data_IF_757468310148
#
_entry.id   IF_757468310148
#
_cell.length_a   1.000
_cell.length_b   1.000
_cell.length_c   1.000
_cell.angle_alpha   90.00
_cell.angle_beta   90.00
_cell.angle_gamma   90.00
#
_symmetry.space_group_name_H-M   'P 1'
#
loop_
_entity.id
_entity.type
_entity.pdbx_description
1 polymer ?
#
# COMPACT_ATOMS: atom_id res chain seq x y z
N UNK A 1 -13.29 49.84 -3.71
CA UNK A 1 -12.12 49.50 -3.56
C UNK A 1 -12.06 48.24 -2.74
N UNK A 2 -12.01 46.99 -3.94
CA UNK A 2 -12.22 45.98 -3.14
C UNK A 2 -10.52 45.42 -3.23
N UNK A 3 -10.84 45.02 -1.60
CA UNK A 3 -9.15 44.72 -1.52
C UNK A 3 -8.97 43.40 -1.90
N UNK A 4 -7.75 43.08 -2.94
CA UNK A 4 -7.32 41.79 -3.24
C UNK A 4 -6.89 40.89 -1.83
N UNK A 5 -6.88 39.83 -1.70
CA UNK A 5 -6.91 38.99 -0.68
C UNK A 5 -5.27 38.14 -1.63
N UNK A 6 -4.05 38.23 -0.53
CA UNK A 6 -3.14 37.89 -0.92
C UNK A 6 -3.24 36.58 -1.49
N UNK A 7 -2.42 36.05 -2.40
CA UNK A 7 -2.14 35.09 -2.75
C UNK A 7 -1.48 34.05 -2.01
N UNK A 8 -1.73 32.96 -1.52
CA UNK A 8 -1.53 31.49 -1.21
C UNK A 8 -0.55 31.29 -1.35
N UNK A 9 0.76 31.78 -0.86
CA UNK A 9 2.35 30.78 -1.22
C UNK A 9 2.32 29.55 -1.27
N UNK A 10 1.95 28.90 -2.83
CA UNK A 10 1.94 27.42 -2.31
C UNK A 10 3.15 26.48 -2.12
N UNK A 11 2.90 26.25 -0.35
CA UNK A 11 3.78 25.62 0.21
C UNK A 11 4.62 24.49 -0.74
N UNK A 12 6.06 24.66 -0.99
CA UNK A 12 7.14 24.40 -1.75
C UNK A 12 6.53 22.64 -1.24
N UNK A 13 6.57 21.34 -2.27
CA UNK A 13 6.39 20.09 -2.22
C UNK A 13 7.43 19.50 -2.02
N UNK A 14 8.08 19.19 -1.09
CA UNK A 14 9.57 18.38 -0.03
C UNK A 14 9.87 17.48 -1.07
N UNK A 15 9.01 16.75 -1.79
CA UNK A 15 9.65 15.89 -2.38
C UNK A 15 9.68 16.43 -3.64
N UNK A 16 9.22 17.28 -4.42
CA UNK A 16 10.13 18.31 -5.66
C UNK A 16 11.51 18.76 -5.40
N UNK A 17 11.66 19.62 -4.06
CA UNK A 17 12.72 19.49 -3.39
C UNK A 17 13.73 18.98 -3.51
N UNK A 18 13.58 17.86 -3.28
CA UNK A 18 14.67 16.44 -2.85
C UNK A 18 15.03 16.26 -4.33
N UNK A 19 13.48 15.81 -5.24
CA UNK A 19 14.42 15.32 -6.55
C UNK A 19 15.15 16.53 -7.43
N UNK A 20 14.80 17.92 -6.90
CA UNK A 20 15.85 18.59 -7.78
C UNK A 20 17.43 18.77 -6.98
N UNK A 21 17.59 18.58 -5.77
CA UNK A 21 18.29 18.61 -5.08
C UNK A 21 19.29 17.58 -5.54
N UNK A 22 18.62 15.92 -5.59
CA UNK A 22 19.52 15.15 -6.37
C UNK A 22 19.90 15.50 -7.80
N UNK A 23 19.15 15.77 -8.66
CA UNK A 23 19.57 16.41 -9.64
C UNK A 23 20.82 17.30 -9.59
N UNK A 24 20.54 18.40 -8.90
CA UNK A 24 21.75 19.60 -8.68
C UNK A 24 22.71 19.14 -7.90
N UNK A 25 22.82 18.26 -7.68
CA UNK A 25 24.13 17.54 -7.10
C UNK A 25 24.89 16.51 -7.94
N UNK A 26 23.82 15.42 -8.72
CA UNK A 26 24.46 14.87 -9.63
C UNK A 26 24.89 15.51 -10.84
N UNK A 27 24.64 16.51 -11.35
CA UNK A 27 25.19 17.85 -12.23
C UNK A 27 26.39 18.98 -11.60
N UNK A 28 26.28 18.70 -10.66
CA UNK A 28 27.65 19.68 -10.16
C UNK A 28 28.70 18.79 -9.78
N UNK A 29 28.65 17.21 -9.98
CA UNK A 29 29.87 16.71 -10.30
C UNK A 29 30.93 16.81 -11.26
N UNK A 30 32.28 17.22 -10.97
CA UNK A 30 32.96 17.07 -12.15
C UNK A 30 33.85 16.13 -12.75
N UNK A 31 34.05 15.50 -13.39
CA UNK A 31 34.63 14.33 -13.69
C UNK A 31 36.05 14.24 -14.27
N UNK A 32 36.96 14.27 -13.11
CA UNK A 32 38.12 14.84 -13.13
C UNK A 32 39.23 13.80 -14.34
N UNK A 33 38.59 12.84 -14.64
CA UNK A 33 39.22 12.12 -15.99
C UNK A 33 38.63 12.82 -17.44
N UNK A 34 39.49 12.77 -18.31
CA UNK A 34 38.80 13.33 -19.85
C UNK A 34 37.85 12.04 -20.26
N UNK A 35 38.11 11.07 -19.59
CA UNK A 35 37.45 9.67 -20.47
C UNK A 35 35.89 9.70 -19.84
N UNK A 36 35.67 10.20 -18.39
CA UNK A 36 34.61 10.38 -17.72
C UNK A 36 33.44 11.78 -18.13
N UNK A 37 34.03 12.66 -18.45
CA UNK A 37 33.74 13.51 -19.17
C UNK A 37 33.19 13.19 -20.64
N UNK A 38 34.12 12.37 -21.31
CA UNK A 38 33.06 12.19 -22.73
C UNK A 38 31.85 10.95 -22.36
N UNK A 39 32.63 10.33 -21.89
CA UNK A 39 31.09 8.95 -21.32
C UNK A 39 30.07 10.19 -20.82
N UNK A 40 30.07 10.76 -20.12
CA UNK A 40 28.60 11.67 -19.21
C UNK A 40 28.34 12.34 -20.64
N UNK A 41 29.15 13.35 -21.01
CA UNK A 41 28.99 13.89 -22.35
C UNK A 41 27.94 12.99 -23.65
N UNK A 42 28.18 12.11 -24.05
CA UNK A 42 27.69 10.90 -24.72
C UNK A 42 26.79 10.81 -24.09
N UNK A 43 26.55 10.68 -22.98
CA UNK A 43 25.04 9.97 -22.23
C UNK A 43 24.20 10.76 -22.48
N UNK A 44 24.70 12.35 -21.63
CA UNK A 44 23.95 13.52 -21.49
C UNK A 44 22.76 13.70 -22.69
N UNK A 45 23.96 13.64 -24.30
CA UNK A 45 22.74 13.47 -25.54
C UNK A 45 22.74 15.04 -25.83
N UNK A 46 21.87 15.06 -27.28
CA UNK A 46 21.00 16.53 -27.52
C UNK A 46 20.31 17.06 -26.29
N UNK A 47 19.69 16.23 -25.55
CA UNK A 47 19.07 16.64 -24.13
C UNK A 47 19.65 17.88 -23.62
N UNK A 48 20.67 17.94 -23.34
CA UNK A 48 21.62 19.32 -23.01
C UNK A 48 20.83 20.55 -23.63
N UNK A 49 19.96 21.04 -24.75
CA UNK A 49 19.71 22.02 -25.49
C UNK A 49 18.31 22.05 -25.53
N UNK A 50 17.91 21.10 -24.81
CA UNK A 50 16.31 20.87 -24.67
C UNK A 50 15.71 22.04 -23.57
N UNK A 51 14.53 22.60 -23.81
CA UNK A 51 14.12 23.33 -22.70
C UNK A 51 13.47 23.00 -21.44
N UNK A 52 13.05 21.29 -21.26
CA UNK A 52 13.04 20.49 -20.25
C UNK A 52 13.48 20.62 -19.45
N UNK A 53 14.90 20.99 -19.21
CA UNK A 53 16.11 20.68 -18.20
C UNK A 53 16.00 21.46 -17.07
N UNK A 54 16.62 21.67 -16.19
CA UNK A 54 16.98 21.94 -14.59
C UNK A 54 18.52 23.48 -15.22
N UNK A 55 18.86 24.46 -14.83
CA UNK A 55 19.27 25.19 -15.27
C UNK A 55 20.77 24.38 -14.96
N UNK A 56 20.67 24.10 -14.04
CA UNK A 56 21.87 22.97 -13.31
C UNK A 56 22.84 21.86 -14.19
N UNK A 57 21.35 21.32 -15.33
CA UNK A 57 22.16 20.58 -16.36
C UNK A 57 22.66 20.97 -17.46
N UNK A 58 21.83 22.36 -17.71
CA UNK A 58 22.52 22.97 -18.79
C UNK A 58 23.80 23.59 -18.68
N UNK A 59 23.99 24.10 -17.12
CA UNK A 59 25.55 24.48 -16.87
C UNK A 59 26.51 23.29 -17.26
N UNK A 60 25.46 22.09 -16.37
CA UNK A 60 26.98 21.11 -16.92
C UNK A 60 26.99 20.31 -18.41
N UNK A 61 26.02 20.78 -19.10
CA UNK A 61 26.48 20.52 -20.72
C UNK A 61 26.99 21.66 -21.35
N UNK A 62 27.28 22.71 -20.96
CA UNK A 62 28.55 23.81 -21.30
C UNK A 62 29.67 23.48 -20.78
N UNK A 63 29.89 23.09 -19.86
CA UNK A 63 31.13 22.49 -18.71
C UNK A 63 31.59 21.57 -19.74
N UNK A 64 30.76 20.36 -19.81
CA UNK A 64 31.32 19.07 -20.76
C UNK A 64 31.69 19.36 -21.94
N UNK A 65 31.39 20.62 -22.63
CA UNK A 65 31.64 20.78 -24.15
C UNK A 65 30.58 20.28 -24.74
N UNK A 66 31.21 20.37 -26.27
CA UNK A 66 30.57 19.32 -27.58
C UNK A 66 30.55 18.02 -27.30
N UNK A 67 29.79 17.18 -27.77
CA UNK A 67 29.60 15.61 -28.16
C UNK A 67 31.53 15.74 -28.60
N UNK A 68 31.84 14.77 -28.71
CA UNK A 68 33.06 14.30 -29.28
C UNK A 68 32.43 13.62 -30.69
N UNK A 69 33.17 14.08 -32.05
CA UNK A 69 32.39 13.28 -33.19
C UNK A 69 30.77 13.91 -33.86
N UNK A 70 30.15 15.04 -33.00
CA UNK A 70 29.41 15.49 -33.65
C UNK A 70 29.44 16.48 -35.39
N UNK A 71 29.53 15.45 -36.14
CA UNK A 71 29.69 16.03 -37.30
C UNK A 71 28.14 16.45 -37.94
N UNK A 72 27.28 15.63 -37.45
CA UNK A 72 25.79 15.77 -37.76
C UNK A 72 24.96 15.71 -36.85
N UNK A 73 23.86 16.89 -36.55
CA UNK A 73 23.11 17.51 -34.93
C UNK A 73 22.65 16.09 -34.37
N UNK A 74 22.36 15.11 -35.33
CA UNK A 74 21.29 14.13 -34.45
C UNK A 74 22.43 12.64 -34.59
N UNK A 75 23.72 12.69 -34.90
CA UNK A 75 24.63 11.13 -34.61
C UNK A 75 25.44 11.26 -33.37
N UNK A 76 24.59 10.66 -32.28
CA UNK A 76 25.33 10.15 -30.66
C UNK A 76 26.04 9.29 -31.28
N UNK A 77 27.63 9.57 -31.20
CA UNK A 77 28.85 8.81 -31.01
C UNK A 77 28.08 7.54 -30.01
N UNK A 78 28.69 6.26 -30.84
CA UNK A 78 28.27 5.10 -30.20
C UNK A 78 29.56 5.27 -28.70
N UNK A 79 28.85 4.80 -27.64
CA UNK A 79 29.47 4.65 -26.51
C UNK A 79 29.77 3.03 -26.51
N UNK A 80 31.09 2.84 -26.42
CA UNK A 80 31.59 1.43 -26.06
C UNK A 80 31.78 1.00 -24.88
N UNK A 81 30.39 0.43 -24.04
CA UNK A 81 30.10 -0.20 -23.18
C UNK A 81 30.63 -1.04 -22.75
N UNK A 82 31.21 -2.09 -23.20
CA UNK A 82 31.30 -3.85 -23.23
C UNK A 82 33.45 -3.11 -22.86
N UNK A 83 34.28 -2.31 -23.32
CA UNK A 83 35.53 -2.09 -23.29
C UNK A 83 35.09 -0.68 -22.12
N UNK A 84 34.74 0.22 -21.89
CA UNK A 84 34.21 0.75 -20.98
C UNK A 84 34.63 0.45 -19.18
N UNK A 85 35.29 1.04 -19.01
CA UNK A 85 35.54 0.67 -17.36
C UNK A 85 34.50 1.41 -16.52
N UNK A 86 34.38 0.82 -15.22
CA UNK A 86 33.23 0.85 -14.67
C UNK A 86 32.70 2.26 -14.07
N UNK A 87 33.92 3.67 -14.06
CA UNK A 87 33.77 4.80 -13.81
C UNK A 87 33.44 5.58 -15.16
N UNK A 88 33.44 5.22 -15.99
CA UNK A 88 32.91 5.61 -17.71
C UNK A 88 31.67 5.08 -17.13
N UNK A 89 31.17 3.96 -17.26
CA UNK A 89 29.75 3.16 -17.21
C UNK A 89 28.92 4.01 -16.71
N UNK A 90 29.60 4.48 -15.08
CA UNK A 90 28.70 5.64 -14.30
C UNK A 90 28.83 6.48 -14.52
N UNK A 91 29.53 7.38 -15.25
CA UNK A 91 29.73 8.84 -15.72
C UNK A 91 28.49 8.91 -17.10
N UNK A 92 28.36 7.52 -17.47
CA UNK A 92 27.17 7.39 -18.80
C UNK A 92 26.42 7.60 -18.54
N UNK A 93 25.90 6.57 -17.35
CA UNK A 93 24.84 6.55 -17.02
C UNK A 93 23.75 7.53 -16.02
N UNK A 94 25.01 8.74 -15.36
CA UNK A 94 24.93 9.69 -15.16
C UNK A 94 24.21 11.07 -15.82
N UNK A 95 25.27 11.13 -17.38
CA UNK A 95 24.75 11.96 -18.32
C UNK A 95 23.06 11.20 -18.51
N UNK A 96 22.79 9.91 -18.91
CA UNK A 96 21.64 9.56 -19.10
C UNK A 96 20.02 9.55 -17.94
N UNK A 97 20.56 9.76 -16.79
CA UNK A 97 19.55 10.06 -15.71
C UNK A 97 19.26 11.57 -16.00
N UNK A 98 20.23 12.35 -16.08
CA UNK A 98 20.13 14.13 -16.00
C UNK A 98 19.81 14.40 -17.22
N UNK A 99 19.65 13.37 -18.29
CA UNK A 99 18.76 13.91 -19.66
C UNK A 99 17.52 13.46 -19.87
N UNK A 100 17.45 11.78 -19.90
CA UNK A 100 16.07 11.52 -19.67
C UNK A 100 15.22 10.52 -18.47
N UNK A 101 15.87 10.85 -17.30
CA UNK A 101 15.73 9.97 -16.04
C UNK A 101 15.03 11.02 -15.52
N UNK A 102 13.30 10.58 -15.08
CA UNK A 102 12.60 10.97 -13.81
C UNK A 102 12.62 10.36 -12.51
N UNK A 103 12.84 11.15 -11.09
CA UNK A 103 12.80 10.79 -10.13
C UNK A 103 10.74 10.89 -9.37
N UNK A 104 10.52 10.01 -9.17
CA UNK A 104 9.14 10.37 -8.45
C UNK A 104 9.58 10.17 -7.00
N UNK A 105 9.36 10.90 -5.79
CA UNK A 105 9.16 10.38 -4.36
C UNK A 105 7.33 10.35 -4.11
N UNK A 106 6.99 9.74 -4.13
CA UNK A 106 4.95 9.66 -3.70
C UNK A 106 4.74 9.24 -2.29
N UNK A 107 3.70 9.48 -1.74
CA UNK A 107 3.19 8.80 -0.60
C UNK A 107 3.80 7.57 0.02
N UNK A 108 3.71 6.78 -1.19
CA UNK A 108 3.68 5.19 -1.09
C UNK A 108 5.06 4.66 -1.65
N UNK A 109 5.44 5.12 -2.11
CA UNK A 109 6.31 4.45 -3.38
C UNK A 109 7.58 5.68 -4.26
N UNK A 110 8.62 5.10 -4.34
CA UNK A 110 9.77 5.66 -5.09
C UNK A 110 9.97 4.87 -5.92
N UNK A 111 9.85 5.64 -7.19
CA UNK A 111 9.53 5.23 -8.13
C UNK A 111 11.19 5.88 -9.12
N UNK A 112 11.55 5.55 -10.21
CA UNK A 112 12.55 6.33 -11.31
C UNK A 112 12.28 5.77 -12.50
N UNK A 113 12.34 6.76 -13.47
CA UNK A 113 11.70 6.42 -15.10
C UNK A 113 13.19 6.72 -15.89
N UNK A 114 13.26 6.30 -16.88
CA UNK A 114 13.40 7.00 -18.18
C UNK A 114 12.54 6.91 -19.19
N UNK A 115 12.56 7.67 -19.90
CA UNK A 115 11.45 8.44 -20.98
C UNK A 115 12.57 8.59 -22.10
N UNK A 116 12.48 7.21 -23.14
CA UNK A 116 13.09 7.93 -24.27
C UNK A 116 12.86 7.32 -25.78
N UNK A 117 13.36 7.27 -26.39
CA UNK A 117 12.82 6.63 -27.87
C UNK A 117 12.80 4.98 -28.18
N UNK A 118 11.73 4.58 -28.73
CA UNK A 118 11.91 3.08 -28.70
C UNK A 118 12.86 2.51 -29.09
N UNK A 119 13.57 2.83 -29.70
CA UNK A 119 15.26 1.79 -30.52
C UNK A 119 15.96 2.28 -29.16
N UNK A 120 15.94 2.82 -28.38
CA UNK A 120 17.31 3.42 -28.01
C UNK A 120 16.91 2.19 -25.98
N UNK A 121 15.39 2.02 -26.09
CA UNK A 121 15.31 1.51 -24.66
C UNK A 121 16.06 0.40 -24.12
N UNK A 122 16.08 -0.80 -25.67
CA UNK A 122 16.75 -2.20 -25.00
C UNK A 122 18.30 -2.10 -24.86
N UNK A 123 19.07 -0.78 -25.68
CA UNK A 123 20.23 -1.26 -25.74
C UNK A 123 20.68 -0.11 -23.64
N UNK A 124 19.59 0.50 -23.41
CA UNK A 124 19.55 0.75 -21.97
C UNK A 124 19.25 0.04 -20.52
N UNK A 125 18.13 -1.01 -21.17
CA UNK A 125 17.98 -1.79 -20.44
C UNK A 125 18.67 -2.77 -20.15
N UNK A 126 19.46 -3.72 -21.88
CA UNK A 126 20.97 -4.32 -21.55
C UNK A 126 21.94 -3.74 -20.51
N UNK A 127 22.38 -2.79 -20.77
CA UNK A 127 23.21 -1.69 -19.54
C UNK A 127 22.82 -2.06 -18.27
N UNK A 128 21.58 -1.84 -17.97
CA UNK A 128 21.13 -1.83 -16.81
C UNK A 128 21.15 -3.17 -16.55
N UNK A 129 21.19 -3.99 -16.63
CA UNK A 129 21.08 -5.54 -16.64
C UNK A 129 22.09 -6.28 -16.31
N UNK A 130 23.19 -5.73 -17.06
CA UNK A 130 24.45 -6.09 -16.45
C UNK A 130 25.13 -5.67 -15.49
N UNK A 131 24.47 -4.70 -15.02
CA UNK A 131 24.93 -4.05 -13.74
C UNK A 131 24.20 -4.58 -12.62
N UNK A 132 23.58 -5.59 -12.57
CA UNK A 132 22.77 -6.34 -12.22
C UNK A 132 21.08 -5.64 -11.44
N UNK A 133 21.12 -4.24 -12.07
CA UNK A 133 19.86 -3.27 -12.25
C UNK A 133 18.74 -3.73 -12.91
N UNK A 134 18.26 -4.78 -13.82
CA UNK A 134 17.36 -4.88 -14.18
C UNK A 134 16.33 -3.77 -14.31
N UNK A 135 15.30 -3.19 -15.08
CA UNK A 135 14.75 -2.22 -15.58
C UNK A 135 13.35 -2.80 -15.93
N UNK A 136 12.19 -2.44 -15.90
CA UNK A 136 10.90 -3.17 -16.58
C UNK A 136 10.74 -2.19 -17.46
N UNK A 137 10.61 -2.71 -18.79
CA UNK A 137 10.17 -2.14 -19.74
C UNK A 137 9.04 -2.45 -20.25
N UNK A 138 8.17 -0.85 -20.85
CA UNK A 138 6.94 -0.63 -21.20
C UNK A 138 7.22 0.61 -22.64
N UNK A 139 5.77 0.23 -23.40
CA UNK A 139 5.39 1.19 -24.18
C UNK A 139 4.51 2.00 -23.91
N UNK A 140 4.14 3.31 -23.84
CA UNK A 140 3.45 4.79 -23.41
C UNK A 140 3.43 5.48 -24.25
N UNK A 141 2.43 5.77 -25.02
CA UNK A 141 1.91 7.03 -25.97
C UNK A 141 3.75 6.93 -26.84
N UNK A 142 3.65 5.88 -27.48
CA UNK A 142 4.83 5.96 -28.59
C UNK A 142 6.62 6.04 -28.01
N UNK A 143 6.18 6.40 -26.52
CA UNK A 143 7.77 6.41 -25.67
C UNK A 143 8.03 4.60 -25.12
N UNK A 144 8.67 4.43 -25.01
CA UNK A 144 9.59 3.51 -24.01
C UNK A 144 10.17 3.97 -22.69
N UNK A 145 9.39 3.51 -21.62
CA UNK A 145 9.79 3.89 -20.31
C UNK A 145 10.38 2.41 -19.32
N UNK A 146 11.45 2.41 -19.47
CA UNK A 146 12.00 1.52 -18.29
C UNK A 146 11.84 1.89 -16.84
N UNK A 147 11.69 1.72 -15.94
CA UNK A 147 11.13 1.85 -14.54
C UNK A 147 11.74 0.99 -13.67
N UNK A 148 11.92 1.56 -12.30
CA UNK A 148 11.98 1.11 -11.03
C UNK A 148 11.20 1.14 -10.13
N UNK A 149 10.43 0.25 -9.24
CA UNK A 149 9.28 0.62 -8.49
C UNK A 149 9.80 0.02 -6.92
N UNK A 150 10.82 0.03 -6.81
CA UNK A 150 11.80 0.01 -5.81
C UNK A 150 13.04 0.62 -5.26
N UNK A 151 12.63 1.37 -4.06
CA UNK A 151 13.14 2.67 -3.12
C UNK A 151 14.92 1.69 -3.52
N UNK A 152 14.75 0.21 -2.80
CA UNK A 152 16.47 -0.22 -2.81
C UNK A 152 16.82 0.01 -4.16
N UNK A 153 16.40 -0.64 -4.93
CA UNK A 153 17.23 -0.54 -7.08
C UNK A 153 17.45 1.31 -6.92
N UNK A 154 16.55 1.66 -6.93
CA UNK A 154 16.57 3.37 -7.11
C UNK A 154 17.78 3.91 -6.19
N UNK A 155 17.92 3.52 -5.27
CA UNK A 155 19.11 4.18 -4.06
C UNK A 155 20.15 3.55 -4.93
N UNK A 156 20.18 1.81 -4.97
CA UNK A 156 21.60 1.49 -5.84
C UNK A 156 22.54 2.29 -6.80
N UNK A 157 21.29 2.18 -7.72
CA UNK A 157 21.17 3.08 -8.95
C UNK A 157 21.63 4.59 -8.49
N UNK A 158 21.36 5.47 -7.73
CA UNK A 158 21.64 6.80 -7.37
C UNK A 158 23.13 6.63 -6.78
N UNK A 159 22.83 5.83 -6.11
CA UNK A 159 24.42 5.92 -5.46
C UNK A 159 25.69 5.46 -6.43
N UNK A 160 25.24 4.59 -7.20
CA UNK A 160 26.21 4.43 -8.36
C UNK A 160 26.60 5.28 -9.21
N UNK A 161 25.82 6.16 -9.31
CA UNK A 161 26.19 7.31 -10.69
C UNK A 161 26.50 8.77 -9.62
N UNK A 162 26.80 8.69 -8.39
CA UNK A 162 27.31 9.15 -7.85
C UNK A 162 26.53 10.54 -6.65
N UNK A 163 25.28 10.30 -6.60
CA UNK A 163 24.38 10.92 -5.62
C UNK A 163 25.17 10.34 -4.34
N UNK A 164 25.15 11.25 -3.55
CA UNK A 164 25.54 11.16 -1.59
C UNK A 164 24.63 12.09 -0.74
N UNK A 165 25.06 13.14 -0.53
CA UNK A 165 24.07 14.02 0.52
C UNK A 165 22.44 13.60 0.25
N UNK A 166 21.72 13.94 -1.19
CA UNK A 166 20.38 13.31 -1.43
C UNK A 166 20.15 12.37 -1.07
N UNK A 167 21.10 11.47 -1.31
CA UNK A 167 20.45 10.44 -1.35
C UNK A 167 20.20 9.87 0.42
N UNK A 168 21.41 10.00 1.13
CA UNK A 168 20.81 10.13 2.97
C UNK A 168 19.58 10.07 3.22
N UNK A 169 19.21 11.21 2.51
CA UNK A 169 17.98 12.41 3.00
C UNK A 169 16.71 11.66 2.38
N UNK A 170 16.91 11.15 1.10
CA UNK A 170 15.72 9.96 0.17
C UNK A 170 15.76 8.99 1.36
N UNK A 171 17.30 8.12 1.78
CA UNK A 171 16.92 7.17 2.82
C UNK A 171 16.15 6.99 4.26
N UNK A 172 16.93 8.41 4.60
CA UNK A 172 16.18 8.74 5.78
C UNK A 172 14.78 9.11 5.74
N UNK A 173 14.30 9.54 4.56
CA UNK A 173 12.30 9.71 4.27
C UNK A 173 11.85 8.54 4.29
N UNK A 174 12.31 8.00 3.46
CA UNK A 174 11.94 6.73 3.52
C UNK A 174 11.94 5.46 5.03
N UNK A 175 12.96 5.31 5.44
CA UNK A 175 12.43 4.72 7.23
C UNK A 175 11.47 5.62 7.86
N UNK A 176 11.26 6.64 7.65
CA UNK A 176 10.51 7.69 8.51
C UNK A 176 8.88 6.86 8.09
N UNK A 177 9.27 7.46 6.72
CA UNK A 177 7.76 6.77 5.98
C UNK A 177 6.99 5.24 6.32
N UNK A 178 8.23 4.37 6.51
CA UNK A 178 7.90 2.91 7.15
C UNK A 178 7.47 3.05 8.75
N UNK A 179 8.25 3.65 9.39
CA UNK A 179 8.09 3.73 10.21
C UNK A 179 6.17 4.29 11.42
N UNK A 180 5.88 5.62 10.26
CA UNK A 180 4.87 6.16 10.37
C UNK A 180 3.95 5.26 9.75
N UNK A 181 3.87 4.05 8.90
CA UNK A 181 2.86 3.27 8.53
C UNK A 181 2.43 2.24 9.12
N UNK A 182 3.70 1.46 9.86
CA UNK A 182 3.63 0.68 10.77
C UNK A 182 2.93 1.31 12.17
N UNK A 183 3.26 2.52 12.87
CA UNK A 183 2.53 2.78 13.83
C UNK A 183 0.98 2.97 13.49
N UNK A 184 0.73 3.50 12.79
CA UNK A 184 -0.75 4.03 12.19
C UNK A 184 -1.34 2.78 11.74
N UNK A 185 -0.80 1.44 11.23
CA UNK A 185 -1.62 0.21 11.24
C UNK A 185 -1.86 -0.51 13.07
N UNK A 186 -0.59 0.03 13.82
CA UNK A 186 -0.97 -0.38 15.12
C UNK A 186 -1.83 0.16 15.42
N UNK A 187 -2.03 1.69 15.48
CA UNK A 187 -3.03 2.42 16.01
C UNK A 187 -4.29 2.22 15.64
N UNK A 188 -4.44 2.02 14.18
CA UNK A 188 -6.13 1.70 13.55
C UNK A 188 -6.69 -0.11 14.36
N UNK A 189 -5.36 -0.58 14.41
CA UNK A 189 -5.77 -2.14 15.10
C UNK A 189 -6.49 -1.88 16.52
N UNK A 190 -5.80 -1.03 17.29
CA UNK A 190 -5.95 -0.79 18.26
C UNK A 190 -7.11 -0.36 18.62
N UNK A 191 -7.60 0.51 18.02
CA UNK A 191 -8.56 2.00 17.79
C UNK A 191 -10.02 0.82 17.02
N UNK A 192 -9.70 -0.05 16.10
CA UNK A 192 -10.67 -1.53 15.87
C UNK A 192 -11.18 -2.43 17.26
N UNK A 193 -9.48 -2.73 17.70
CA UNK A 193 -9.84 -3.62 19.24
C UNK A 193 -11.02 -2.77 20.22
N UNK A 194 -10.66 -1.88 20.79
CA UNK A 194 -11.74 -1.10 21.37
C UNK A 194 -12.91 -0.56 20.93
N UNK A 195 -13.29 -0.79 20.06
CA UNK A 195 -14.71 -0.22 19.33
C UNK A 195 -15.45 -1.62 19.49
N UNK A 196 -14.83 -2.65 18.66
CA UNK A 196 -15.29 -3.88 18.89
C UNK A 196 -15.62 -4.34 20.37
N UNK A 197 -14.46 -4.04 21.62
CA UNK A 197 -15.00 -4.45 22.66
C UNK A 197 -15.60 -3.66 23.22
N UNK A 198 -16.09 -2.02 23.70
CA UNK A 198 -16.72 -1.48 23.47
C UNK A 198 -18.68 -1.86 23.16
N UNK A 199 -18.45 -1.96 21.68
CA UNK A 199 -19.93 -2.33 21.36
C UNK A 199 -20.10 -3.57 21.33
N UNK A 200 -19.16 -4.89 22.16
CA UNK A 200 -19.83 -6.07 22.83
C UNK A 200 -20.12 -5.90 24.02
N UNK A 201 -19.52 -4.73 25.01
CA UNK A 201 -19.62 -4.51 26.42
C UNK A 201 -21.24 -4.08 26.30
N UNK A 202 -21.37 -3.05 25.73
CA UNK A 202 -22.74 -2.38 25.44
C UNK A 202 -23.81 -3.54 25.02
N UNK A 203 -23.76 -4.61 23.96
CA UNK A 203 -24.98 -5.25 23.85
C UNK A 203 -24.88 -6.51 25.05
N UNK A 204 -24.09 -6.83 25.66
CA UNK A 204 -23.93 -7.75 26.73
C UNK A 204 -24.81 -6.62 27.84
N UNK A 205 -24.43 -5.96 28.50
CA UNK A 205 -25.21 -4.78 29.34
C UNK A 205 -26.73 -4.85 28.77
N UNK A 206 -26.74 -4.21 27.48
CA UNK A 206 -28.27 -4.55 27.32
C UNK A 206 -28.97 -5.99 28.20
N UNK A 207 -28.24 -6.92 26.79
CA UNK A 207 -28.58 -8.54 26.80
C UNK A 207 -29.21 -8.70 28.66
N UNK A 208 -28.20 -8.10 29.47
CA UNK A 208 -28.42 -8.65 30.94
C UNK A 208 -29.60 -8.01 31.08
N UNK A 209 -30.11 -6.43 31.19
CA UNK A 209 -30.78 -5.85 31.68
C UNK A 209 -32.28 -6.09 30.75
N UNK A 210 -32.55 -6.72 30.02
CA UNK A 210 -33.45 -7.85 29.47
C UNK A 210 -33.38 -8.92 30.33
N UNK A 211 -32.79 -9.77 30.09
CA UNK A 211 -33.01 -10.98 31.22
C UNK A 211 -33.97 -10.40 32.29
N UNK A 212 -32.98 -9.71 33.13
CA UNK A 212 -33.25 -9.22 34.42
C UNK A 212 -34.64 -9.03 34.44
N UNK A 213 -34.92 -8.04 33.96
CA UNK A 213 -36.56 -7.11 33.70
C UNK A 213 -37.53 -7.98 33.36
N UNK A 214 -37.17 -9.31 32.49
CA UNK A 214 -38.26 -10.80 32.48
C UNK A 214 -38.05 -11.90 33.09
N UNK A 215 -36.75 -11.67 33.80
CA UNK A 215 -36.31 -12.68 35.17
C UNK A 215 -36.08 -13.73 34.62
N UNK A 216 -35.94 -13.93 33.93
CA UNK A 216 -35.15 -15.01 32.87
C UNK A 216 -34.13 -15.49 33.12
N UNK A 217 -33.16 -13.96 33.37
CA UNK A 217 -31.75 -14.43 34.30
C UNK A 217 -31.40 -15.13 35.46
N UNK A 218 -32.52 -14.95 36.47
CA UNK A 218 -32.93 -16.01 37.28
C UNK A 218 -32.94 -17.21 37.62
N UNK A 219 -33.47 -17.62 36.21
CA UNK A 219 -33.74 -19.37 35.64
C UNK A 219 -32.13 -19.94 35.24
N UNK A 220 -31.15 -18.93 34.86
CA UNK A 220 -29.62 -19.65 34.51
C UNK A 220 -29.42 -19.65 35.91
N UNK A 221 -27.99 -20.95 35.35
CA UNK A 221 -26.81 -21.18 36.34
C UNK A 221 -26.02 -19.98 36.70
N UNK A 222 -25.90 -20.82 38.55
CA UNK A 222 -25.00 -19.34 39.11
C UNK A 222 -23.94 -19.33 38.35
N UNK A 223 -22.85 -19.66 37.24
CA UNK A 223 -22.13 -19.63 36.72
C UNK A 223 -22.82 -18.82 35.82
N UNK A 224 -23.68 -18.46 35.17
CA UNK A 224 -23.54 -17.31 34.09
C UNK A 224 -24.45 -16.31 35.02
N UNK A 225 -24.81 -16.51 36.04
CA UNK A 225 -25.59 -14.82 37.14
C UNK A 225 -24.24 -14.41 37.15
N UNK A 226 -23.18 -15.26 37.80
CA UNK A 226 -22.08 -14.63 38.63
C UNK A 226 -21.43 -13.94 37.53
N UNK A 227 -21.27 -14.35 35.90
CA UNK A 227 -21.04 -13.18 34.68
C UNK A 227 -21.68 -12.16 34.58
N UNK A 228 -22.76 -12.41 34.68
CA UNK A 228 -23.90 -11.17 34.49
C UNK A 228 -23.35 -9.95 35.47
N UNK A 229 -23.13 -10.38 36.74
CA UNK A 229 -22.72 -9.33 37.96
C UNK A 229 -21.55 -8.59 37.65
N UNK A 230 -21.01 -9.97 37.43
CA UNK A 230 -19.54 -9.36 37.08
C UNK A 230 -19.14 -7.96 36.09
N UNK A 231 -20.03 -8.44 34.70
CA UNK A 231 -20.05 -7.27 34.00
C UNK A 231 -20.97 -6.38 34.22
N UNK A 232 -21.79 -6.62 35.13
CA UNK A 232 -22.58 -5.14 35.05
C UNK A 232 -21.89 -4.68 36.32
N UNK A 233 -21.13 -5.09 36.88
CA UNK A 233 -20.03 -4.26 37.76
C UNK A 233 -18.50 -3.59 37.12
N UNK A 234 -18.22 -4.20 36.20
CA UNK A 234 -17.23 -4.06 35.56
C UNK A 234 -17.76 -3.66 33.85
N UNK A 235 -18.09 -2.42 33.31
CA UNK A 235 -18.37 -2.28 32.15
C UNK A 235 -17.40 -2.36 31.00
N UNK A 236 -16.87 -1.78 31.43
CA UNK A 236 -15.35 -2.26 30.74
C UNK A 236 -14.07 -2.70 30.56
N UNK A 237 -14.28 -3.92 31.64
CA UNK A 237 -13.30 -4.79 32.11
C UNK A 237 -13.52 -6.11 31.02
N UNK A 238 -12.00 -6.29 30.38
CA UNK A 238 -11.89 -7.39 29.46
C UNK A 238 -12.21 -8.84 30.00
N UNK A 239 -12.50 -9.83 28.89
CA UNK A 239 -12.76 -10.79 29.25
C UNK A 239 -11.73 -11.82 30.48
N UNK A 240 -10.47 -11.20 29.78
CA UNK A 240 -9.33 -11.68 30.75
C UNK A 240 -9.69 -11.03 32.30
N UNK A 241 -10.58 -9.73 32.49
CA UNK A 241 -9.93 -8.96 33.80
C UNK A 241 -11.73 -10.01 34.68
N UNK A 242 -12.53 -10.18 33.76
CA UNK A 242 -14.09 -10.97 34.14
C UNK A 242 -13.29 -12.39 34.79
N UNK A 243 -12.03 -13.01 33.87
CA UNK A 243 -11.88 -14.29 34.25
C UNK A 243 -10.97 -14.55 35.65
N UNK A 244 -10.38 -13.30 35.89
CA UNK A 244 -9.60 -13.62 36.64
C UNK A 244 -10.48 -12.82 37.99
N UNK A 245 -11.32 -12.37 37.97
CA UNK A 245 -12.76 -11.75 38.86
C UNK A 245 -13.18 -13.06 39.30
N UNK A 246 -13.38 -13.84 38.47
CA UNK A 246 -14.66 -14.99 39.75
C UNK A 246 -13.73 -16.21 39.27
N UNK A 247 -12.16 -16.55 39.16
CA UNK A 247 -11.39 -17.78 39.13
C UNK A 247 -11.58 -18.62 38.01
N UNK A 248 -12.15 -18.19 36.41
CA UNK A 248 -12.54 -18.79 35.27
C UNK A 248 -11.82 -18.81 34.50
N UNK A 249 -11.89 -19.47 33.32
CA UNK A 249 -11.50 -19.36 32.20
C UNK A 249 -11.63 -18.26 31.12
N UNK A 250 -11.09 -17.40 30.15
CA UNK A 250 -12.21 -16.46 29.16
C UNK A 250 -12.76 -17.18 28.26
N UNK A 251 -12.72 -18.76 28.43
CA UNK A 251 -13.53 -18.99 27.59
C UNK A 251 -14.62 -19.40 28.14
N UNK A 252 -14.65 -19.44 29.01
CA UNK A 252 -15.90 -20.08 30.20
C UNK A 252 -17.05 -18.82 30.43
N UNK A 253 -16.29 -17.58 30.49
CA UNK A 253 -16.75 -16.28 30.49
C UNK A 253 -17.59 -15.70 28.99
N UNK A 254 -16.76 -16.24 28.06
CA UNK A 254 -17.13 -15.66 27.15
C UNK A 254 -18.00 -16.52 26.48
N UNK A 255 -18.06 -17.87 26.86
CA UNK A 255 -19.81 -18.91 26.78
C UNK A 255 -20.82 -18.42 27.10
N UNK A 256 -20.68 -17.84 28.24
CA UNK A 256 -21.33 -17.35 29.41
C UNK A 256 -22.28 -16.14 28.45
N UNK A 257 -21.48 -15.01 28.79
CA UNK A 257 -22.02 -13.84 28.01
C UNK A 257 -23.02 -13.86 26.64
N UNK A 258 -21.89 -14.82 25.48
CA UNK A 258 -22.94 -15.32 24.28
C UNK A 258 -24.03 -15.98 24.80
N UNK A 259 -24.34 -17.00 25.74
CA UNK A 259 -25.58 -17.37 25.95
C UNK A 259 -26.55 -16.24 26.67
N UNK A 260 -26.03 -15.19 27.37
CA UNK A 260 -26.60 -14.10 27.74
C UNK A 260 -26.98 -13.46 26.83
N UNK A 261 -26.51 -12.63 25.41
CA UNK A 261 -26.98 -12.56 23.91
C UNK A 261 -28.02 -12.95 23.99
N UNK A 262 -27.62 -14.52 23.11
CA UNK A 262 -28.55 -15.95 22.60
C UNK A 262 -29.86 -15.24 23.08
N UNK A 263 -29.84 -15.62 24.43
CA UNK A 263 -31.29 -15.64 25.28
C UNK A 263 -32.09 -14.45 25.48
N UNK A 264 -31.35 -13.20 25.48
CA UNK A 264 -32.22 -11.96 24.88
C UNK A 264 -32.76 -11.79 23.54
N UNK A 265 -32.10 -12.32 22.96
CA UNK A 265 -32.74 -12.17 21.42
C UNK A 265 -34.00 -13.20 21.48
N UNK A 266 -34.18 -14.63 22.07
CA UNK A 266 -35.44 -14.92 22.00
C UNK A 266 -36.68 -14.12 22.87
N UNK A 267 -37.96 -14.30 22.27
CA UNK A 267 -39.21 -13.57 22.99
C UNK A 267 -39.26 -14.42 24.52
N UNK A 268 -39.51 -13.99 25.38
CA UNK A 268 -39.95 -14.52 26.27
C UNK A 268 -41.13 -15.64 26.29
N UNK A 269 -40.84 -17.14 26.76
CA UNK A 269 -41.67 -18.07 26.74
C UNK A 269 -43.36 -17.22 27.19
N UNK A 270 -43.78 -17.46 26.50
CA UNK A 270 -45.49 -17.28 27.17
C UNK A 270 -45.98 -17.82 27.88
N UNK A 271 -46.39 -17.11 29.07
CA UNK A 271 -46.88 -17.39 30.04
C UNK A 271 -48.23 -18.69 30.14
N UNK A 272 -48.21 -19.29 30.77
CA UNK A 272 -49.75 -20.38 30.81
C UNK A 272 -50.54 -19.59 30.23
N UNK A 273 -51.00 -19.74 28.71
CA UNK A 273 -51.92 -18.91 28.26
C UNK A 273 -53.14 -19.92 28.49
N UNK A 274 -53.42 -20.00 29.78
CA UNK A 274 -54.67 -20.10 29.68
C UNK A 274 -55.95 -21.50 28.93
N UNK A 275 -55.58 -22.20 28.81
CA UNK A 275 -56.33 -23.41 27.79
C UNK A 275 -58.31 -22.90 28.18
N UNK A 276 -58.84 -21.85 27.99
CA UNK A 276 -60.41 -22.09 27.89
C UNK A 276 -60.83 -23.15 26.62
N UNK A 277 -61.33 -23.74 27.42
CA UNK A 277 -61.99 -24.68 25.90
C UNK A 277 -62.98 -24.04 24.89
N UNK A 278 -62.68 -24.33 23.94
CA UNK A 278 -63.84 -24.37 23.13
C UNK A 278 -63.93 -25.81 21.86
N UNK A 279 -64.29 -26.90 22.28
CA UNK A 279 -64.72 -27.86 21.69
C UNK A 279 -65.68 -27.45 20.24
N UNK A 280 -66.10 -27.47 18.98
CA UNK A 280 -66.74 -27.81 18.23
C UNK A 280 -65.97 -27.61 16.63
N UNK A 281 -65.88 -28.64 16.34
CA UNK A 281 -66.91 -29.70 15.60
C UNK A 281 -66.48 -30.09 13.89
N UNK A 282 -66.19 -31.39 13.43
CA UNK A 282 -66.05 -31.92 11.96
C UNK A 282 -66.35 -31.34 11.52
N UNK A 283 -65.48 -30.78 10.11
CA UNK A 283 -66.08 -31.63 9.15
C UNK A 283 -64.88 -31.92 8.07
N UNK A 284 -65.10 -32.97 7.33
CA UNK A 284 -64.10 -33.29 5.91
C UNK A 284 -64.11 -32.05 5.17
N UNK A 285 -63.16 -32.54 3.96
CA UNK A 285 -63.02 -32.47 2.79
C UNK A 285 -61.97 -32.59 2.38
N UNK A 286 -61.20 -33.17 1.44
CA UNK A 286 -60.28 -33.58 0.55
C UNK A 286 -60.06 -32.42 -0.29
N UNK A 287 -58.97 -32.56 -0.77
CA UNK A 287 -58.14 -31.95 -1.97
C UNK A 287 -57.05 -31.92 -2.20
N UNK A 288 -56.75 -32.93 -2.81
CA UNK A 288 -54.70 -33.58 -3.69
C UNK A 288 -54.85 -32.57 -4.75
N UNK A 289 -53.60 -32.02 -4.80
CA UNK A 289 -53.09 -31.89 -5.96
C UNK A 289 -51.53 -31.34 -5.69
N UNK A 290 -50.55 -31.84 -5.96
CA UNK A 290 -49.74 -32.00 -7.05
C UNK A 290 -49.00 -30.62 -7.53
N UNK A 291 -47.53 -30.29 -7.25
CA UNK A 291 -46.77 -30.05 -8.41
C UNK A 291 -45.72 -29.30 -7.64
N UNK A 292 -44.57 -30.30 -8.34
CA UNK A 292 -43.31 -29.59 -8.88
C UNK A 292 -42.71 -28.41 -8.13
N UNK A 293 -41.44 -29.12 -7.66
CA UNK A 293 -40.35 -28.79 -7.87
C UNK A 293 -39.60 -27.94 -8.90
N UNK A 294 -38.85 -26.72 -8.25
CA UNK A 294 -37.83 -25.85 -8.78
C UNK A 294 -36.14 -25.49 -8.09
N UNK A 295 -35.64 -26.08 -8.03
CA UNK A 295 -34.40 -25.84 -7.49
C UNK A 295 -33.70 -24.96 -8.54
N UNK A 296 -32.65 -24.26 -8.28
CA UNK A 296 -31.27 -24.09 -9.12
C UNK A 296 -30.63 -23.58 -8.64
N UNK A 297 -29.74 -25.14 -8.50
CA UNK A 297 -27.86 -24.93 -8.61
C UNK A 297 -27.50 -24.11 -7.86
N UNK A 298 -26.45 -24.83 -7.34
CA UNK A 298 -25.30 -24.55 -6.72
C UNK A 298 -24.14 -25.23 -7.80
N UNK A 299 -23.51 -24.41 -8.72
CA UNK A 299 -21.69 -25.11 -9.34
C UNK A 299 -20.82 -24.84 -8.54
N UNK A 300 -20.32 -25.75 -8.25
CA UNK A 300 -18.69 -24.99 -7.52
C UNK A 300 -17.25 -24.74 -8.33
N UNK A 301 -16.12 -23.94 -7.89
CA UNK A 301 -15.37 -23.66 -9.32
C UNK A 301 -14.57 -24.58 -8.53
N UNK A 302 -14.37 -25.30 -9.74
CA UNK A 302 -13.11 -26.39 -9.70
C UNK A 302 -11.59 -25.61 -10.17
N UNK A 303 -10.65 -26.30 -10.07
CA UNK A 303 -8.94 -25.96 -10.05
C UNK A 303 -8.90 -25.94 -11.84
N UNK A 304 -8.16 -25.27 -12.09
CA UNK A 304 -7.17 -25.26 -13.28
C UNK A 304 -6.04 -25.81 -13.48
N UNK A 305 -6.30 -26.85 -14.39
CA UNK A 305 -5.24 -27.87 -15.13
C UNK A 305 -4.06 -27.01 -15.70
N UNK A 306 -2.53 -27.48 -15.21
CA UNK A 306 -1.32 -27.17 -15.92
C UNK A 306 -1.47 -28.41 -17.09
N UNK A 307 -1.17 -27.27 -18.32
CA UNK A 307 -1.17 -27.99 -19.93
C UNK A 307 0.62 -28.05 -20.02
N UNK A 308 1.00 -28.89 -19.89
CA UNK A 308 2.29 -29.15 -20.74
C UNK A 308 2.97 -28.79 -22.16
N UNK A 309 4.17 -28.04 -22.04
CA UNK A 309 4.73 -28.63 -23.69
C UNK A 309 4.91 -29.93 -24.45
N UNK A 310 5.00 -29.55 -25.60
CA UNK A 310 6.04 -30.26 -26.03
C UNK A 310 6.51 -29.35 -27.39
N UNK A 311 7.99 -29.57 -27.28
CA UNK A 311 8.51 -29.03 -28.80
C UNK A 311 9.43 -28.45 -28.64
#
# INVERSE_FOLDING_TARGET
MVARSPSRTRAANPDRELVAAVRAELAAIEPTRACCRSAERIGLGSAATGEAHSAAVARLAVRLGPSPGASAPDARPPFDWAGAADHCRMAWLRGTFLAHGSLSLGFARTHLEFVMAPADAPVLAGRLASLGLPAALRLRRGRAVLTWKSGERVAAFLRGIGAGPSLLELEARGVARTLRGELNRLLNAEAANLERSVGASARQLEAIARLEADGRLALEREAVRAVARARLRGPDATLGELAAELGATRSSVQRALQRIERLALQPPADGPSGRAGERRGADSAHGTRDHARQDPGNAPFGPAREGLLPG
#
